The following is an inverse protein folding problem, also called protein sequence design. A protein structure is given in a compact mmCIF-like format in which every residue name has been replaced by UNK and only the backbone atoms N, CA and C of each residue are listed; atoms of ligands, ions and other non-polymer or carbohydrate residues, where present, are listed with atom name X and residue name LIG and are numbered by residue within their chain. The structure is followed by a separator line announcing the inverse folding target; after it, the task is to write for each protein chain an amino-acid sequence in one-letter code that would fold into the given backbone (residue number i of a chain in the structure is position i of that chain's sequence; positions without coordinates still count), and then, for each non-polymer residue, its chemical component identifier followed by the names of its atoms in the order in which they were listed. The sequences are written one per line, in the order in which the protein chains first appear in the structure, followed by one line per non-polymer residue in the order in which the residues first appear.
data_IF_583598122866
#
_entry.id   IF_583598122866
#
_cell.length_a   1.000
_cell.length_b   1.000
_cell.length_c   1.000
_cell.angle_alpha   90.00
_cell.angle_beta   90.00
_cell.angle_gamma   90.00
#
_symmetry.space_group_name_H-M   'P 1'
#
loop_
_entity.id
_entity.type
_entity.pdbx_description
1 polymer ?
#
# COMPACT_ATOMS: atom_id res chain seq x y z
N UNK A 1 -5.77 11.41 5.44
CA UNK A 1 -3.72 11.53 5.12
C UNK A 1 -4.11 12.27 3.23
N UNK A 2 -2.78 12.62 2.83
CA UNK A 2 -2.34 13.16 1.74
C UNK A 2 -1.54 11.42 0.92
N UNK A 3 -2.47 11.07 -0.26
CA UNK A 3 -1.96 10.04 -1.20
C UNK A 3 -0.23 10.30 -0.72
N UNK A 4 0.10 11.43 -1.14
CA UNK A 4 1.77 11.23 -1.35
C UNK A 4 2.79 11.02 -0.69
N UNK A 5 1.88 11.41 1.06
CA UNK A 5 2.65 11.18 2.09
C UNK A 5 2.28 9.73 2.25
N UNK A 6 1.45 8.98 1.84
CA UNK A 6 0.58 7.55 2.10
C UNK A 6 2.01 6.72 1.17
N UNK A 7 2.41 7.08 -0.15
CA UNK A 7 2.81 6.12 -0.62
C UNK A 7 4.50 6.59 -0.35
N UNK A 8 4.81 7.48 0.62
CA UNK A 8 6.51 7.46 0.75
C UNK A 8 6.50 6.85 2.30
N UNK A 9 5.24 6.85 2.72
CA UNK A 9 5.41 5.80 3.83
C UNK A 9 5.56 4.39 4.03
N UNK A 10 4.88 3.75 2.82
CA UNK A 10 4.79 2.61 1.78
C UNK A 10 6.12 1.94 1.07
N UNK A 11 6.76 3.01 0.33
CA UNK A 11 7.65 2.41 -0.49
C UNK A 11 8.90 2.76 0.92
N UNK A 12 8.94 3.63 1.60
CA UNK A 12 10.05 3.15 3.11
C UNK A 12 9.76 2.05 3.75
N UNK A 13 8.87 1.43 3.84
CA UNK A 13 8.58 0.39 4.78
C UNK A 13 8.50 -0.91 3.59
N UNK A 14 9.33 -0.55 2.31
CA UNK A 14 9.79 -1.77 0.96
C UNK A 14 8.53 -2.14 0.16
N UNK A 15 7.89 -1.65 0.41
CA UNK A 15 6.38 -1.81 -0.27
C UNK A 15 6.71 -1.20 -2.45
N UNK A 16 6.42 -2.11 -3.02
CA UNK A 16 6.54 -1.75 -4.61
C UNK A 16 5.85 -1.32 -5.36
N UNK A 17 4.87 0.01 -6.15
CA UNK A 17 4.17 -0.72 -7.23
C UNK A 17 4.37 -1.64 -8.06
N UNK A 18 3.20 -2.08 -8.32
CA UNK A 18 3.53 -3.45 -8.81
C UNK A 18 2.43 -3.29 -10.61
N UNK A 19 1.65 -2.86 -10.34
CA UNK A 19 0.66 -2.69 -12.06
C UNK A 19 -0.47 -1.33 -11.30
N UNK A 20 -0.92 -0.79 -12.46
CA UNK A 20 -2.10 0.10 -12.41
C UNK A 20 -3.54 -0.73 -13.18
N UNK A 21 -4.39 -0.23 -12.34
CA UNK A 21 -5.54 -1.25 -12.35
C UNK A 21 -6.86 -0.11 -12.48
N UNK A 22 -7.58 0.21 -13.28
CA UNK A 22 -8.82 1.56 -14.07
C UNK A 22 -8.22 2.81 -12.70
N UNK A 23 -9.37 2.30 -11.67
CA UNK A 23 -9.19 3.84 -10.86
C UNK A 23 -7.79 3.86 -9.71
N UNK A 24 -7.33 2.77 -9.46
CA UNK A 24 -6.46 2.18 -8.17
C UNK A 24 -5.14 2.20 -9.06
N UNK A 25 -3.61 1.63 -8.02
CA UNK A 25 -2.78 1.61 -8.26
C UNK A 25 -2.61 0.16 -7.26
N UNK A 26 -1.79 -0.57 -7.68
CA UNK A 26 -2.13 -1.74 -6.87
C UNK A 26 -0.25 -1.60 -6.36
N UNK A 27 0.31 -2.04 -5.34
CA UNK A 27 1.39 -2.30 -4.48
C UNK A 27 1.26 -3.20 -3.80
N UNK A 28 2.52 -4.30 -3.74
CA UNK A 28 2.94 -5.45 -3.39
C UNK A 28 4.33 -5.30 -2.73
N UNK A 29 4.15 -6.02 -1.41
CA UNK A 29 6.05 -6.72 -0.34
C UNK A 29 5.47 -8.21 -0.11
N UNK A 30 6.39 -8.86 -0.47
CA UNK A 30 6.56 -10.27 -0.96
C UNK A 30 4.89 -10.91 -1.11
N UNK A 31 4.54 -11.84 -0.37
CA UNK A 31 3.01 -12.41 -0.65
C UNK A 31 1.87 -11.23 -0.95
N UNK A 32 2.36 -10.03 -0.22
CA UNK A 32 1.18 -9.35 0.23
C UNK A 32 0.68 -8.02 -0.65
N UNK A 33 -0.70 -7.69 -1.61
CA UNK A 33 -0.58 -6.44 -2.15
C UNK A 33 -2.07 -5.84 -1.82
N UNK A 34 -2.22 -4.58 -1.94
CA UNK A 34 -3.52 -3.98 -2.08
C UNK A 34 -3.60 -2.65 -3.07
N UNK A 35 -4.73 -1.96 -3.54
CA UNK A 35 -5.05 -1.35 -4.27
C UNK A 35 -4.99 -0.04 -3.78
N UNK A 36 -4.00 0.86 -4.09
CA UNK A 36 -4.21 2.59 -3.49
C UNK A 36 -5.14 3.30 -4.48
N UNK A 37 -6.36 4.18 -4.02
CA UNK A 37 -7.00 4.95 -4.95
C UNK A 37 -6.31 5.97 -5.49
N UNK A 38 -6.60 6.44 -6.97
CA UNK A 38 -5.79 7.76 -7.23
C UNK A 38 -6.16 9.29 -6.72
N UNK A 39 -7.10 8.73 -5.30
CA UNK A 39 -7.46 10.11 -5.29
C UNK A 39 -6.67 10.95 -4.47
N UNK A 40 -6.60 11.91 -4.11
CA UNK A 40 -5.96 12.89 -3.34
C UNK A 40 -5.65 12.27 -2.03
N UNK A 41 -6.43 12.04 -1.16
CA UNK A 41 -6.54 11.90 0.35
C UNK A 41 -6.91 10.35 0.36
N UNK A 42 -6.36 9.74 1.10
CA UNK A 42 -6.01 8.65 1.79
C UNK A 42 -7.29 8.12 2.68
N UNK A 43 -8.46 7.49 2.90
CA UNK A 43 -9.24 7.50 4.04
C UNK A 43 -8.11 6.54 5.08
N UNK A 44 -8.88 6.51 6.26
CA UNK A 44 -8.67 5.93 7.35
C UNK A 44 -8.57 4.14 7.42
N UNK A 45 -9.64 3.90 6.33
CA UNK A 45 -9.96 2.11 6.32
C UNK A 45 -8.17 1.92 5.26
N UNK A 46 -7.85 2.26 4.39
CA UNK A 46 -6.62 1.88 3.78
C UNK A 46 -5.73 2.09 4.45
N UNK A 47 -5.32 3.23 5.43
CA UNK A 47 -4.20 2.70 5.97
C UNK A 47 -4.42 1.62 7.05
N UNK A 48 -5.43 1.11 7.02
CA UNK A 48 -5.52 0.10 8.20
C UNK A 48 -5.51 -1.27 7.54
N UNK A 49 -5.84 -1.32 6.64
CA UNK A 49 -5.40 -2.05 5.83
C UNK A 49 -4.05 -2.38 5.31
N UNK A 50 -3.48 -1.51 4.81
CA UNK A 50 -2.17 -1.34 4.78
C UNK A 50 -1.42 -2.19 5.79
N UNK A 51 -1.44 -1.28 7.40
CA UNK A 51 -0.86 -1.72 8.50
C UNK A 51 -1.35 -3.51 8.12
N UNK A 52 -2.38 -3.96 8.54
CA UNK A 52 -2.55 -5.38 8.57
C UNK A 52 -1.12 -6.17 7.42
N UNK A 53 -1.87 -5.49 6.64
CA UNK A 53 -0.82 -6.06 5.34
C UNK A 53 0.81 -6.46 5.71
N UNK A 54 1.16 -5.20 6.28
CA UNK A 54 2.41 -5.08 6.98
C UNK A 54 3.03 -5.93 7.55
N UNK A 55 2.26 -5.90 8.63
CA UNK A 55 3.02 -6.98 9.85
C UNK A 55 2.54 -8.36 9.11
N UNK A 56 1.74 -9.15 8.39
CA UNK A 56 1.47 -9.93 7.36
C UNK A 56 2.87 -10.14 6.38
N UNK A 57 3.50 -9.23 5.83
CA UNK A 57 4.28 -9.16 4.86
C UNK A 57 5.56 -9.34 5.37
N UNK A 58 5.75 -8.97 6.77
CA UNK A 58 6.88 -9.07 7.19
C UNK A 58 7.19 -10.88 7.93
N UNK A 59 5.77 -11.14 8.42
CA UNK A 59 5.67 -12.74 9.01
C UNK A 59 5.65 -13.50 7.93
N UNK A 60 5.09 -13.12 6.29
CA UNK A 60 5.27 -14.07 5.07
C UNK A 60 7.08 -14.26 4.72
N UNK A 61 7.82 -13.64 5.27
CA UNK A 61 9.57 -13.30 4.99
C UNK A 61 9.81 -13.74 3.35
N UNK A 62 10.99 -13.49 3.30
CA UNK A 62 11.75 -13.67 1.95
C UNK A 62 12.12 -14.78 1.45
#
# INVERSE_FOLDING_TARGET
MKRREFLKMIEAAGWSFVRHGGDHDVYGRHRQTFAVPRHTEIRPGIIRQWQQKDRKAEEDGP
#
